data_IF_534863778576
#
_entry.id   IF_534863778576
#
_cell.length_a   1.000
_cell.length_b   1.000
_cell.length_c   1.000
_cell.angle_alpha   90.00
_cell.angle_beta   90.00
_cell.angle_gamma   90.00
#
_symmetry.space_group_name_H-M   'P 1'
#
loop_
_entity.id
_entity.type
_entity.pdbx_description
1 polymer ?
#
# COMPACT_ATOMS: atom_id res chain seq x y z
N UNK A 1 -42.69 -43.16 -25.75
CA UNK A 1 -41.85 -41.68 -25.93
C UNK A 1 -40.66 -41.13 -24.90
N UNK A 2 -39.81 -41.13 -25.39
CA UNK A 2 -38.25 -40.64 -24.81
C UNK A 2 -38.26 -39.70 -24.60
N UNK A 3 -38.21 -39.35 -22.82
CA UNK A 3 -38.20 -37.50 -22.27
C UNK A 3 -36.34 -37.67 -22.56
N UNK A 4 -36.56 -36.59 -23.30
CA UNK A 4 -34.92 -36.25 -23.26
C UNK A 4 -35.02 -35.09 -22.11
N UNK A 5 -34.03 -35.38 -20.80
CA UNK A 5 -32.95 -34.45 -19.96
C UNK A 5 -32.24 -33.76 -20.58
N UNK A 6 -32.26 -32.65 -20.49
CA UNK A 6 -31.30 -31.88 -21.08
C UNK A 6 -30.63 -31.30 -19.70
N UNK A 7 -29.45 -31.82 -19.17
CA UNK A 7 -28.55 -31.41 -17.92
C UNK A 7 -27.93 -29.88 -19.03
N UNK A 8 -28.49 -28.86 -17.84
CA UNK A 8 -27.66 -27.35 -18.35
C UNK A 8 -26.98 -27.29 -17.29
N UNK A 9 -25.65 -28.11 -18.07
CA UNK A 9 -24.71 -27.37 -17.22
C UNK A 9 -23.90 -26.17 -16.82
N UNK A 10 -24.14 -25.47 -16.10
CA UNK A 10 -23.76 -23.97 -15.50
C UNK A 10 -22.65 -24.00 -15.19
N UNK A 11 -21.62 -24.13 -16.04
CA UNK A 11 -19.89 -23.35 -15.39
C UNK A 11 -20.04 -22.68 -15.41
N UNK A 12 -20.31 -22.28 -13.50
CA UNK A 12 -19.50 -21.47 -12.62
C UNK A 12 -17.62 -21.16 -13.30
N UNK A 13 -17.60 -20.42 -13.84
CA UNK A 13 -16.08 -19.98 -13.47
C UNK A 13 -15.79 -18.86 -12.83
N UNK A 14 -14.97 -19.14 -11.62
CA UNK A 14 -14.93 -18.09 -11.07
C UNK A 14 -14.05 -16.98 -11.39
N UNK A 15 -14.83 -15.92 -12.23
CA UNK A 15 -14.08 -14.97 -12.05
C UNK A 15 -13.38 -14.44 -11.23
N UNK A 16 -11.63 -14.56 -11.49
CA UNK A 16 -10.88 -13.64 -10.76
C UNK A 16 -10.81 -11.99 -10.70
N UNK A 17 -11.16 -11.79 -10.00
CA UNK A 17 -11.41 -10.41 -10.41
C UNK A 17 -9.98 -9.79 -10.14
N UNK A 18 -9.41 -9.53 -10.77
CA UNK A 18 -7.91 -8.81 -11.24
C UNK A 18 -8.05 -7.25 -10.66
N UNK A 19 -8.37 -6.68 -10.15
CA UNK A 19 -9.09 -5.57 -9.92
C UNK A 19 -7.60 -4.73 -9.04
N UNK A 20 -6.68 -5.13 -8.70
CA UNK A 20 -6.10 -4.51 -7.43
C UNK A 20 -5.43 -3.03 -8.02
N UNK A 21 -4.42 -3.16 -8.96
CA UNK A 21 -3.93 -1.70 -9.79
C UNK A 21 -4.79 -1.41 -10.52
N UNK A 22 -6.06 -1.98 -11.44
CA UNK A 22 -7.17 -0.99 -12.62
C UNK A 22 -7.47 -0.14 -11.87
N UNK A 23 -7.88 0.28 -10.74
CA UNK A 23 -8.57 1.50 -10.09
C UNK A 23 -7.68 2.89 -10.44
N UNK A 24 -6.23 2.82 -10.33
CA UNK A 24 -5.15 3.79 -10.66
C UNK A 24 -4.47 3.92 -11.42
N UNK A 25 -5.14 2.59 -12.73
CA UNK A 25 -4.33 3.35 -14.20
C UNK A 25 -4.39 3.87 -15.38
N UNK A 26 -5.46 4.97 -14.28
CA UNK A 26 -5.53 6.43 -15.52
C UNK A 26 -4.97 7.82 -14.67
N UNK A 27 -4.70 7.61 -13.60
CA UNK A 27 -4.10 8.43 -12.77
C UNK A 27 -2.07 8.40 -12.55
N UNK A 28 -1.83 9.72 -13.03
CA UNK A 28 0.10 9.64 -12.47
C UNK A 28 0.45 9.88 -11.74
N UNK A 29 -0.55 10.53 -10.91
CA UNK A 29 -0.55 11.28 -9.52
C UNK A 29 -1.83 10.94 -8.77
N UNK A 30 -1.54 10.87 -7.35
CA UNK A 30 -2.44 11.08 -6.38
C UNK A 30 -2.15 11.69 -5.61
N UNK A 31 -2.62 12.89 -5.16
CA UNK A 31 -2.49 13.91 -3.94
C UNK A 31 -3.36 13.74 -3.05
N UNK A 32 -2.96 13.72 -1.82
CA UNK A 32 -3.85 13.75 -0.15
C UNK A 32 -3.02 14.70 0.57
N UNK A 33 -3.70 15.75 1.23
CA UNK A 33 -3.55 16.19 2.32
C UNK A 33 -4.13 15.60 3.00
N UNK A 34 -3.18 16.13 4.53
CA UNK A 34 -3.55 15.74 6.19
C UNK A 34 -3.96 16.56 7.01
N UNK A 35 -5.18 16.40 7.57
CA UNK A 35 -5.88 17.66 8.47
C UNK A 35 -5.80 16.72 9.59
N UNK A 36 -5.37 17.74 10.54
CA UNK A 36 -5.65 17.52 11.80
C UNK A 36 -6.67 18.64 13.21
N UNK A 37 -7.81 18.35 13.08
CA UNK A 37 -8.81 18.87 13.86
C UNK A 37 -8.51 20.28 13.08
N UNK A 38 -9.17 20.18 11.56
CA UNK A 38 -9.68 20.90 10.15
C UNK A 38 -8.01 22.23 10.06
N UNK A 39 -7.17 21.64 10.69
CA UNK A 39 -5.75 22.63 10.08
C UNK A 39 -5.01 21.22 9.23
N UNK A 40 -4.91 21.67 8.28
CA UNK A 40 -3.46 21.37 7.54
C UNK A 40 -2.23 21.25 7.90
N UNK A 41 -2.06 19.93 8.07
CA UNK A 41 -0.18 19.81 8.88
C UNK A 41 0.45 19.15 7.44
N UNK A 42 0.08 18.45 6.42
CA UNK A 42 0.67 17.90 5.49
C UNK A 42 0.42 17.23 4.53
N UNK A 43 0.91 16.68 3.69
CA UNK A 43 0.72 15.96 2.50
C UNK A 43 1.13 14.55 2.37
N UNK A 44 0.37 13.96 1.68
CA UNK A 44 1.16 12.36 0.56
C UNK A 44 0.49 12.73 -0.36
N UNK A 45 1.73 11.94 -1.19
CA UNK A 45 1.69 12.41 -2.98
C UNK A 45 1.81 10.98 -3.11
N UNK A 46 1.85 10.59 -4.60
CA UNK A 46 1.96 9.30 -5.01
C UNK A 46 2.44 9.69 -6.46
N UNK A 47 3.61 9.14 -7.25
CA UNK A 47 3.85 9.21 -8.99
C UNK A 47 3.64 8.21 -9.42
N UNK A 48 2.72 7.64 -10.73
CA UNK A 48 2.96 6.36 -10.70
C UNK A 48 4.15 6.30 -12.30
N UNK A 49 4.83 5.60 -12.61
CA UNK A 49 5.31 5.48 -13.78
C UNK A 49 5.10 4.30 -14.29
N UNK A 50 4.81 4.34 -15.92
CA UNK A 50 4.32 3.04 -16.03
C UNK A 50 4.65 2.32 -17.36
N UNK A 51 5.88 1.18 -17.53
CA UNK A 51 6.46 0.88 -18.57
C UNK A 51 6.36 -0.50 -18.79
N UNK A 52 5.44 -0.51 -19.75
CA UNK A 52 4.65 -2.32 -20.10
C UNK A 52 4.38 -2.88 -18.82
N UNK A 53 4.95 -3.82 -18.34
CA UNK A 53 4.29 -4.39 -16.89
C UNK A 53 4.94 -4.23 -15.65
N UNK A 54 5.93 -2.48 -16.28
CA UNK A 54 6.73 -2.69 -15.25
C UNK A 54 5.78 -1.37 -14.60
N UNK A 55 5.63 -1.37 -13.13
CA UNK A 55 5.35 -0.11 -12.48
C UNK A 55 6.24 0.18 -11.26
N UNK A 56 6.90 1.88 -11.62
CA UNK A 56 7.58 2.12 -10.20
C UNK A 56 6.86 3.41 -9.74
N UNK A 57 5.95 3.08 -8.35
CA UNK A 57 5.00 4.49 -7.53
C UNK A 57 6.09 4.96 -6.65
N UNK A 58 6.70 5.98 -6.70
CA UNK A 58 7.22 6.94 -5.79
C UNK A 58 6.24 8.21 -4.75
N UNK A 59 6.22 7.27 -3.34
CA UNK A 59 5.78 8.10 -2.52
C UNK A 59 6.48 9.33 -1.51
N UNK A 60 5.92 10.88 -1.48
CA UNK A 60 6.44 11.50 -0.99
C UNK A 60 5.75 12.21 0.08
N UNK A 61 5.62 11.86 1.11
CA UNK A 61 4.85 11.99 2.42
C UNK A 61 5.64 13.10 3.61
N UNK A 62 4.75 14.24 3.92
CA UNK A 62 5.23 15.27 5.05
C UNK A 62 4.30 15.27 6.19
N UNK A 63 4.43 15.74 7.08
CA UNK A 63 3.79 16.21 7.70
C UNK A 63 4.73 16.82 9.52
N UNK A 64 3.84 17.48 9.92
CA UNK A 64 4.05 18.09 11.17
C UNK A 64 3.01 18.67 12.07
N UNK A 65 3.36 18.16 13.22
CA UNK A 65 2.55 18.85 14.69
C UNK A 65 2.65 19.86 15.53
N UNK A 66 2.50 20.69 15.76
CA UNK A 66 2.34 22.03 16.35
C UNK A 66 1.74 21.87 17.21
N UNK A 67 2.26 22.51 18.53
CA UNK A 67 1.52 23.12 20.16
C UNK A 67 2.24 24.23 20.89
N UNK A 68 1.81 25.35 20.72
CA UNK A 68 2.47 26.74 21.28
C UNK A 68 3.43 27.32 20.27
N UNK A 69 2.71 27.45 19.32
CA UNK A 69 3.96 27.79 18.40
C UNK A 69 5.82 26.80 18.37
N UNK A 70 5.72 25.40 19.02
CA UNK A 70 6.86 24.51 18.58
C UNK A 70 6.49 23.19 17.79
N UNK A 71 7.22 22.75 17.00
CA UNK A 71 6.69 21.44 16.59
C UNK A 71 7.33 20.44 17.06
N UNK A 72 6.14 19.30 17.90
CA UNK A 72 6.90 18.42 18.50
C UNK A 72 7.08 17.12 18.02
N UNK A 73 6.02 16.99 16.86
CA UNK A 73 6.37 16.07 15.89
C UNK A 73 6.13 16.68 14.78
N UNK A 74 7.34 15.81 13.45
CA UNK A 74 7.36 15.95 12.47
C UNK A 74 7.88 14.12 11.49
N UNK A 75 7.46 14.42 10.46
CA UNK A 75 8.02 12.90 9.53
C UNK A 75 8.05 13.46 8.20
N UNK A 76 9.18 12.98 7.60
CA UNK A 76 9.76 13.40 6.17
C UNK A 76 9.93 12.07 5.72
N UNK A 77 9.07 11.69 4.35
CA UNK A 77 9.20 10.75 4.12
C UNK A 77 9.74 10.19 2.76
N UNK A 78 10.42 9.58 1.82
CA UNK A 78 10.23 9.28 0.37
C UNK A 78 10.47 8.01 0.77
N UNK A 79 9.27 7.11 -0.48
CA UNK A 79 9.48 5.34 -0.59
C UNK A 79 9.29 5.38 -2.49
N UNK A 80 9.84 4.34 -2.71
CA UNK A 80 9.67 3.97 -3.69
C UNK A 80 9.59 2.43 -3.58
N UNK A 81 8.26 2.28 -4.83
CA UNK A 81 7.89 0.87 -4.97
C UNK A 81 8.00 0.67 -6.14
N UNK A 82 8.54 -1.11 -6.55
CA UNK A 82 8.53 -1.18 -8.19
C UNK A 82 7.62 -2.57 -7.85
N UNK A 83 7.08 -2.39 -8.84
CA UNK A 83 5.91 -3.82 -9.38
C UNK A 83 6.42 -4.68 -10.27
N UNK A 84 5.85 -5.75 -11.03
CA UNK A 84 6.02 -6.55 -11.96
C UNK A 84 4.60 -6.67 -12.64
N UNK A 85 3.72 -6.49 -13.10
CA UNK A 85 2.74 -6.95 -13.02
C UNK A 85 1.74 -5.94 -11.57
N UNK A 86 1.25 -6.99 -11.13
CA UNK A 86 0.70 -6.70 -9.74
C UNK A 86 1.55 -7.49 -8.40
N UNK A 87 2.77 -7.92 -8.65
CA UNK A 87 3.39 -8.10 -8.48
C UNK A 87 4.46 -7.43 -7.33
N UNK A 88 4.85 -6.81 -6.31
CA UNK A 88 5.66 -6.07 -5.36
C UNK A 88 7.03 -6.94 -5.44
N UNK A 89 7.74 -6.43 -6.01
CA UNK A 89 9.64 -6.83 -6.63
C UNK A 89 10.06 -6.33 -5.55
N UNK A 90 10.32 -4.98 -5.58
CA UNK A 90 10.93 -4.32 -4.30
C UNK A 90 9.94 -3.00 -3.53
N UNK A 91 10.68 -2.30 -2.58
CA UNK A 91 10.51 -1.24 -1.66
C UNK A 91 11.46 -0.86 -0.89
N UNK A 92 11.65 0.25 -1.07
CA UNK A 92 12.80 1.05 -0.34
C UNK A 92 12.34 2.46 -0.09
N UNK A 93 12.44 2.86 1.30
CA UNK A 93 12.09 4.19 2.15
C UNK A 93 13.54 4.44 2.64
N UNK A 94 13.06 6.31 2.71
CA UNK A 94 13.92 6.93 3.84
C UNK A 94 13.27 7.63 4.65
N UNK A 95 13.07 7.79 5.73
CA UNK A 95 12.19 8.84 6.73
C UNK A 95 13.15 9.39 8.16
N UNK A 96 13.29 10.69 8.26
CA UNK A 96 13.46 11.56 9.10
C UNK A 96 11.93 11.80 10.16
N UNK A 97 12.02 11.29 10.88
CA UNK A 97 11.32 11.06 11.81
C UNK A 97 11.51 12.33 12.94
N UNK A 98 11.16 13.00 13.65
CA UNK A 98 11.84 14.24 14.09
C UNK A 98 13.45 14.25 13.90
N UNK A 99 14.34 14.20 14.62
CA UNK A 99 15.71 13.75 14.44
C UNK A 99 16.00 12.34 14.35
N UNK A 100 15.66 11.32 13.38
CA UNK A 100 15.66 9.79 13.64
C UNK A 100 15.80 9.53 12.61
N UNK A 101 16.42 9.32 11.80
CA UNK A 101 16.30 8.53 10.42
C UNK A 101 16.06 6.99 10.54
N UNK A 102 15.31 6.68 9.58
CA UNK A 102 14.64 5.37 9.49
C UNK A 102 14.81 4.77 7.96
N UNK A 103 14.62 3.63 7.88
CA UNK A 103 14.61 2.98 6.63
C UNK A 103 14.10 1.59 6.18
N UNK A 104 13.85 1.37 5.00
CA UNK A 104 13.00 -0.14 4.74
C UNK A 104 14.30 -0.65 3.63
N UNK A 105 14.52 -1.13 3.07
CA UNK A 105 14.64 -2.39 2.04
C UNK A 105 14.03 -3.82 1.70
N UNK A 106 13.23 -3.79 0.88
CA UNK A 106 12.40 -4.80 0.94
C UNK A 106 12.67 -5.65 -0.59
N UNK A 107 12.96 -6.39 0.01
CA UNK A 107 13.36 -7.35 -2.01
C UNK A 107 12.31 -8.88 -1.74
N UNK A 108 11.88 -8.90 -3.21
CA UNK A 108 11.36 -10.57 -3.22
C UNK A 108 12.48 -11.42 -3.60
N UNK A 109 12.71 -12.20 -2.93
CA UNK A 109 13.61 -13.38 -3.14
C UNK A 109 12.66 -14.49 -3.99
N UNK A 110 13.12 -14.92 -5.27
CA UNK A 110 12.72 -15.43 -6.47
C UNK A 110 12.62 -17.00 -5.66
N UNK A 111 13.37 -17.19 -5.00
CA UNK A 111 13.89 -18.76 -4.43
C UNK A 111 12.67 -19.55 -3.83
N UNK A 112 12.54 -18.44 -2.82
CA UNK A 112 11.32 -18.58 -1.50
C UNK A 112 9.96 -18.14 -1.49
N UNK A 113 9.78 -17.29 -2.62
CA UNK A 113 8.14 -16.43 -2.61
C UNK A 113 8.10 -15.74 -1.29
N UNK A 114 9.30 -15.34 -0.87
CA UNK A 114 9.00 -14.45 0.18
C UNK A 114 10.27 -13.02 -0.05
N UNK A 115 9.17 -11.92 1.44
CA UNK A 115 9.97 -10.52 0.72
C UNK A 115 11.41 -10.83 2.20
N UNK A 116 12.89 -10.77 1.46
CA UNK A 116 13.44 -10.45 2.41
C UNK A 116 13.44 -9.01 3.01
N UNK A 117 13.43 -8.25 3.91
CA UNK A 117 13.34 -7.14 4.79
C UNK A 117 14.32 -6.90 6.27
N UNK A 118 15.05 -5.49 5.10
CA UNK A 118 15.95 -4.71 6.34
C UNK A 118 15.46 -3.63 6.76
N UNK A 119 15.16 -3.45 7.81
CA UNK A 119 14.61 -2.21 8.35
C UNK A 119 15.00 -1.74 9.40
N UNK A 120 14.73 -0.47 10.07
CA UNK A 120 15.00 0.49 11.03
C UNK A 120 14.74 -0.92 12.62
N UNK A 121 13.51 -1.06 11.67
CA UNK A 121 12.52 -2.14 13.29
C UNK A 121 12.62 -3.29 13.01
N UNK A 122 13.12 -3.97 11.61
CA UNK A 122 12.56 -5.71 11.54
C UNK A 122 13.58 -5.72 10.65
N UNK A 123 14.38 -6.77 10.83
CA UNK A 123 14.69 -7.70 9.82
C UNK A 123 14.67 -9.04 9.83
N UNK A 124 14.35 -9.85 8.75
CA UNK A 124 13.90 -10.92 8.60
C UNK A 124 12.81 -11.41 7.26
N UNK A 125 12.61 -12.19 7.11
CA UNK A 125 11.45 -12.84 5.94
C UNK A 125 10.04 -12.23 6.13
N UNK A 126 9.45 -11.99 5.21
CA UNK A 126 7.72 -11.66 5.28
C UNK A 126 7.22 -12.69 4.36
N UNK A 127 5.73 -13.16 4.15
CA UNK A 127 5.17 -13.40 3.59
C UNK A 127 5.06 -12.84 2.36
N UNK A 128 4.29 -13.13 0.90
CA UNK A 128 3.93 -12.10 0.30
C UNK A 128 2.52 -11.91 -0.16
N UNK A 129 1.89 -12.08 1.42
CA UNK A 129 0.66 -11.57 1.38
C UNK A 129 0.56 -10.42 2.62
N UNK A 130 1.86 -9.79 2.64
CA UNK A 130 2.38 -8.83 3.28
C UNK A 130 1.87 -7.77 2.72
N UNK A 131 1.40 -6.44 2.52
CA UNK A 131 1.60 -5.49 1.72
C UNK A 131 1.83 -4.33 2.35
N UNK A 132 2.61 -3.41 1.74
CA UNK A 132 3.09 -2.28 1.79
C UNK A 132 2.03 -1.15 2.35
N UNK A 133 2.31 -0.76 3.74
CA UNK A 133 1.31 -0.07 4.43
C UNK A 133 0.89 1.67 3.73
N UNK A 134 1.12 1.41 2.56
CA UNK A 134 0.32 2.68 1.51
C UNK A 134 -0.68 2.78 1.39
N UNK A 135 -1.37 3.72 1.47
CA UNK A 135 -2.81 4.14 1.17
C UNK A 135 -3.67 4.38 -0.50
N UNK A 136 -2.61 4.54 -1.12
CA UNK A 136 -3.03 4.38 -2.56
C UNK A 136 -3.24 2.91 -2.88
N UNK A 137 -2.85 1.96 -2.05
CA UNK A 137 -3.26 0.07 -2.39
C UNK A 137 -4.34 -0.42 -1.65
N UNK A 138 -5.27 -0.70 -2.26
CA UNK A 138 -6.42 -1.18 -1.83
C UNK A 138 -6.36 -2.43 -1.19
N UNK A 139 -5.20 -2.87 -1.67
CA UNK A 139 -4.61 -4.56 -1.14
C UNK A 139 -4.80 -4.11 0.61
N UNK A 140 -4.80 -2.93 1.10
CA UNK A 140 -4.30 -3.16 2.40
C UNK A 140 -5.79 -3.03 3.24
N UNK A 141 -6.76 -3.08 2.77
CA UNK A 141 -7.88 -3.78 3.14
C UNK A 141 -8.54 -4.61 3.37
N UNK A 142 -7.44 -6.09 2.67
CA UNK A 142 -7.68 -7.49 2.38
C UNK A 142 -6.77 -8.11 3.24
N UNK A 143 -5.33 -7.23 3.64
CA UNK A 143 -4.24 -7.85 4.50
C UNK A 143 -4.42 -8.16 5.17
N UNK A 144 -4.65 -9.08 6.38
CA UNK A 144 -3.97 -9.62 7.52
C UNK A 144 -3.02 -9.09 7.99
N UNK A 145 -1.81 -8.01 7.91
CA UNK A 145 -0.92 -7.50 8.31
C UNK A 145 -0.24 -6.43 7.10
N UNK A 146 0.33 -5.63 7.26
CA UNK A 146 0.75 -4.54 6.85
C UNK A 146 2.30 -4.43 6.94
N UNK A 147 3.58 -4.30 6.20
CA UNK A 147 4.65 -3.75 6.63
C UNK A 147 4.89 -2.15 6.42
N UNK A 148 5.39 -1.58 7.77
CA UNK A 148 5.18 0.02 7.99
C UNK A 148 6.60 0.11 6.70
N UNK A 149 6.11 1.07 6.13
CA UNK A 149 6.75 2.05 5.03
C UNK A 149 8.12 2.47 5.70
N UNK A 150 7.82 2.97 6.81
CA UNK A 150 8.75 3.97 7.76
C UNK A 150 10.10 3.06 8.40
N UNK A 151 9.93 1.62 9.07
CA UNK A 151 10.81 0.83 9.62
C UNK A 151 10.78 -0.19 9.46
N UNK A 152 9.96 -0.90 8.43
CA UNK A 152 9.83 -2.47 8.13
C UNK A 152 8.81 -2.77 8.62
N UNK A 153 8.35 -2.62 10.29
CA UNK A 153 7.86 -3.57 10.98
C UNK A 153 6.57 -4.30 11.04
N UNK A 154 6.40 -5.34 10.80
CA UNK A 154 5.04 -6.09 10.30
C UNK A 154 3.99 -5.99 11.52
N UNK A 155 3.02 -5.12 11.04
CA UNK A 155 1.69 -5.21 11.65
C UNK A 155 0.60 -6.01 11.37
N UNK A 156 0.25 -6.80 12.38
CA UNK A 156 -1.31 -7.68 12.19
C UNK A 156 -2.52 -6.32 12.21
N UNK A 157 -3.40 -6.52 11.11
CA UNK A 157 -4.91 -5.43 11.28
C UNK A 157 -5.66 -6.71 10.86
N UNK A 158 -7.34 -6.39 11.36
CA UNK A 158 -8.25 -6.37 10.88
C UNK A 158 -9.04 -5.15 10.37
N UNK A 159 -9.52 -5.31 9.37
CA UNK A 159 -10.30 -4.39 8.55
C UNK A 159 -11.84 -4.62 8.58
N UNK A 160 -12.63 -4.07 9.14
CA UNK A 160 -14.09 -4.60 8.80
C UNK A 160 -14.99 -3.26 8.77
N UNK A 161 -15.57 -3.39 7.45
CA UNK A 161 -16.43 -2.40 6.80
C UNK A 161 -17.60 -2.16 7.72
N UNK A 162 -17.64 -1.02 8.56
CA UNK A 162 -18.76 -0.13 8.90
C UNK A 162 -20.07 0.02 8.50
N UNK A 163 -19.89 0.41 7.06
CA UNK A 163 -20.83 1.08 6.76
C UNK A 163 -20.85 2.35 5.64
N UNK A 164 -21.38 2.83 4.89
CA UNK A 164 -21.04 3.78 3.91
C UNK A 164 -21.51 5.38 4.53
N UNK A 165 -20.48 6.38 4.41
CA UNK A 165 -20.88 8.41 4.76
C UNK A 165 -20.79 8.52 3.41
N UNK A 166 -21.78 9.82 3.83
CA UNK A 166 -21.50 10.65 2.43
C UNK A 166 -20.30 11.17 2.86
N UNK A 167 -19.11 12.02 1.94
CA UNK A 167 -18.59 13.12 2.23
C UNK A 167 -18.88 14.26 1.58
N UNK A 168 -18.97 15.25 1.84
CA UNK A 168 -19.20 16.34 0.87
C UNK A 168 -17.38 16.70 0.61
N UNK A 169 -17.08 16.72 -0.58
CA UNK A 169 -15.89 17.52 -0.95
C UNK A 169 -16.07 18.98 -1.53
#
# INVERSE_FOLDING_TARGET
MKKFIAILFIVIFPVISMAHMGHYNKYNKIEMEIFRNGELIGYNYYFFERNGEETIITNQFKFSVDLLGTTIFQVESYGEEKYIKDQLISFNSKTLQNDKEKFVNLELNKKTRKYDIKGSSFNGEATTNNVIGNWWNHKILQAGSQISPISGSIKEQVVTFIGKEKIDL
#
